data_IF_436166942026
#
_entry.id   IF_436166942026
#
_cell.length_a   1.000
_cell.length_b   1.000
_cell.length_c   1.000
_cell.angle_alpha   90.00
_cell.angle_beta   90.00
_cell.angle_gamma   90.00
#
_symmetry.space_group_name_H-M   'P 1'
#
loop_
_entity.id
_entity.type
_entity.pdbx_description
1 polymer ?
#
# COMPACT_ATOMS: atom_id res chain seq x y z
N UNK A 1 -4.80 -12.64 8.14
CA UNK A 1 -3.47 -12.28 8.05
C UNK A 1 -3.35 -11.38 6.83
N UNK A 2 -3.06 -10.06 7.30
CA UNK A 2 -1.97 -8.91 6.50
C UNK A 2 -0.83 -9.69 6.08
N UNK A 3 -0.64 -10.31 4.74
CA UNK A 3 0.56 -10.21 3.73
C UNK A 3 1.21 -8.78 3.88
N UNK A 4 2.28 -9.04 3.46
CA UNK A 4 3.22 -8.33 3.88
C UNK A 4 5.03 -8.63 2.72
N UNK A 5 5.23 -7.69 2.33
CA UNK A 5 6.40 -7.10 1.35
C UNK A 5 7.38 -6.22 1.98
N UNK A 6 8.84 -6.69 2.05
CA UNK A 6 9.69 -5.56 1.98
C UNK A 6 10.79 -5.77 0.63
N UNK A 7 11.20 -4.35 0.94
CA UNK A 7 11.98 -4.14 0.01
C UNK A 7 13.81 -3.65 0.51
N UNK A 8 14.45 -4.74 -0.37
CA UNK A 8 15.74 -4.11 0.04
C UNK A 8 16.23 -3.75 -0.86
N UNK A 9 18.20 -3.30 -0.73
CA UNK A 9 18.60 -2.74 -1.48
C UNK A 9 20.23 -3.19 -1.12
N UNK A 10 20.60 -4.35 -2.15
CA UNK A 10 21.57 -4.80 -2.28
C UNK A 10 23.11 -4.23 -2.40
N UNK A 11 24.53 -4.33 -2.25
CA UNK A 11 25.00 -3.69 -2.32
C UNK A 11 25.47 -3.60 -3.74
N UNK A 12 25.13 -4.42 -4.66
CA UNK A 12 25.41 -3.92 -5.90
C UNK A 12 24.03 -2.92 -6.41
N UNK A 13 23.91 -2.05 -5.42
CA UNK A 13 22.24 -1.34 -5.46
C UNK A 13 21.23 -1.66 -6.41
N UNK A 14 21.11 -3.16 -6.26
CA UNK A 14 19.49 -4.04 -6.85
C UNK A 14 18.69 -3.65 -6.07
N UNK A 15 17.57 -3.18 -6.31
CA UNK A 15 16.68 -3.39 -5.44
C UNK A 15 15.86 -4.89 -5.47
N UNK A 16 15.76 -5.49 -4.20
CA UNK A 16 14.57 -6.70 -4.47
C UNK A 16 13.90 -6.45 -3.47
N UNK A 17 12.52 -7.35 -3.77
CA UNK A 17 11.23 -7.47 -3.04
C UNK A 17 11.34 -8.96 -2.69
N UNK A 18 11.12 -9.06 -1.26
CA UNK A 18 10.42 -10.39 -0.44
C UNK A 18 8.83 -10.00 -0.08
N UNK A 19 8.80 -11.56 -0.17
CA UNK A 19 6.98 -11.54 0.41
C UNK A 19 7.24 -12.03 1.66
N UNK A 20 6.47 -12.11 2.33
CA UNK A 20 6.28 -12.58 3.35
C UNK A 20 4.52 -12.55 3.99
N UNK A 21 4.18 -13.84 4.48
CA UNK A 21 2.69 -13.94 4.81
C UNK A 21 2.26 -13.48 6.59
N UNK A 22 3.36 -13.36 7.09
CA UNK A 22 3.16 -12.25 7.94
C UNK A 22 3.83 -10.82 8.35
N UNK A 23 3.42 -10.09 9.70
CA UNK A 23 4.06 -8.91 9.84
C UNK A 23 5.67 -9.58 10.88
N UNK A 24 5.92 -10.56 11.16
CA UNK A 24 6.72 -10.81 11.82
C UNK A 24 7.82 -10.26 11.78
N UNK A 25 8.05 -9.85 10.09
CA UNK A 25 9.42 -9.41 9.79
C UNK A 25 9.22 -8.04 10.23
N UNK A 26 8.89 -7.32 10.64
CA UNK A 26 8.88 -6.08 11.31
C UNK A 26 9.27 -6.25 12.92
N UNK A 27 9.58 -7.48 13.07
CA UNK A 27 9.71 -7.29 14.89
C UNK A 27 11.02 -7.80 14.88
N UNK A 28 11.72 -8.39 13.67
CA UNK A 28 13.17 -8.78 13.24
C UNK A 28 14.08 -7.76 12.44
N UNK A 29 13.00 -7.07 11.85
CA UNK A 29 13.95 -5.91 10.78
C UNK A 29 13.11 -4.77 10.84
N UNK A 30 13.96 -3.73 10.82
CA UNK A 30 13.27 -2.32 10.77
C UNK A 30 13.84 -1.57 9.31
N UNK A 31 13.42 -0.67 8.53
CA UNK A 31 14.33 0.08 7.45
C UNK A 31 15.31 0.69 7.97
N UNK A 32 16.65 0.29 7.54
CA UNK A 32 17.98 0.38 7.73
C UNK A 32 18.87 -0.21 7.13
N UNK A 33 19.98 0.05 7.79
CA UNK A 33 21.41 -0.89 7.19
C UNK A 33 21.82 -1.83 7.98
N UNK A 34 21.72 -2.57 7.24
CA UNK A 34 22.07 -3.87 8.44
C UNK A 34 23.36 -5.08 6.98
N UNK A 35 24.31 -5.77 8.01
CA UNK A 35 25.36 -6.68 7.24
C UNK A 35 24.45 -7.40 6.49
N UNK A 36 25.33 -8.30 5.50
CA UNK A 36 24.27 -9.11 4.74
C UNK A 36 24.22 -10.75 5.77
N UNK A 37 25.30 -10.65 6.12
CA UNK A 37 25.03 -11.82 6.91
C UNK A 37 23.87 -11.61 7.99
N UNK A 38 23.82 -10.49 8.86
CA UNK A 38 22.26 -9.98 9.44
C UNK A 38 21.85 -10.14 8.91
N UNK A 39 21.32 -9.41 8.40
CA UNK A 39 20.00 -9.19 7.22
C UNK A 39 19.46 -10.69 7.01
N UNK A 40 20.46 -11.25 6.47
CA UNK A 40 19.89 -12.87 6.13
C UNK A 40 19.58 -13.90 7.29
N UNK A 41 20.44 -13.49 8.44
CA UNK A 41 20.44 -14.59 9.90
C UNK A 41 18.86 -14.20 9.90
N UNK A 42 18.36 -12.57 10.13
CA UNK A 42 17.10 -12.18 11.08
C UNK A 42 15.72 -12.50 9.96
N UNK A 43 16.32 -12.15 8.88
CA UNK A 43 14.74 -12.72 7.54
C UNK A 43 14.85 -13.94 7.49
N UNK A 44 15.68 -15.20 7.78
CA UNK A 44 15.50 -16.14 7.80
C UNK A 44 14.60 -16.45 9.32
N UNK A 45 14.94 -16.24 10.32
CA UNK A 45 14.30 -16.57 11.44
C UNK A 45 13.04 -16.10 11.29
N UNK A 46 12.52 -14.45 11.18
CA UNK A 46 11.08 -13.96 10.61
C UNK A 46 10.43 -15.19 9.93
N UNK A 47 10.83 -15.31 8.61
CA UNK A 47 10.40 -15.87 7.91
C UNK A 47 9.55 -17.77 8.17
N UNK A 48 10.43 -17.97 9.45
CA UNK A 48 10.51 -19.43 10.12
C UNK A 48 9.48 -19.67 10.80
N UNK A 49 9.45 -17.88 12.02
CA UNK A 49 8.25 -18.02 12.42
C UNK A 49 7.22 -17.63 12.08
N UNK A 50 6.69 -16.62 10.97
CA UNK A 50 6.09 -16.50 10.19
C UNK A 50 5.33 -18.21 9.99
N UNK A 51 5.82 -19.12 9.14
CA UNK A 51 5.62 -20.00 8.79
C UNK A 51 4.81 -20.90 9.86
N UNK A 52 5.56 -20.93 11.31
CA UNK A 52 5.20 -21.31 12.18
C UNK A 52 3.58 -20.84 12.63
N UNK A 53 3.53 -19.60 12.54
CA UNK A 53 2.45 -18.98 12.55
C UNK A 53 1.12 -19.26 12.26
N UNK A 54 1.84 -19.13 10.83
CA UNK A 54 0.34 -19.87 9.77
C UNK A 54 -0.12 -21.37 9.83
N UNK A 55 1.44 -21.82 9.91
CA UNK A 55 1.19 -23.66 10.37
C UNK A 55 0.02 -23.81 11.66
N UNK A 56 0.41 -22.78 12.73
CA UNK A 56 -0.65 -23.18 14.19
C UNK A 56 -2.26 -22.39 13.87
N UNK A 57 -2.00 -21.29 13.10
CA UNK A 57 -3.62 -20.92 12.64
C UNK A 57 -4.36 -21.67 11.85
N UNK A 58 -3.79 -22.03 10.33
CA UNK A 58 -4.42 -22.82 9.45
C UNK A 58 -3.96 -23.89 8.89
N UNK A 59 -3.20 -24.69 9.82
CA UNK A 59 -3.21 -25.68 9.95
C UNK A 59 -1.98 -26.62 8.74
N UNK A 60 -1.66 -25.77 7.96
CA UNK A 60 -0.74 -25.82 6.45
C UNK A 60 1.06 -24.87 6.92
N UNK A 61 2.27 -26.34 6.26
CA UNK A 61 3.09 -25.26 5.62
C UNK A 61 2.92 -24.56 4.94
N UNK A 62 3.40 -22.68 5.02
CA UNK A 62 3.20 -21.87 4.08
C UNK A 62 4.34 -21.91 2.81
N UNK A 63 4.78 -22.75 2.27
CA UNK A 63 5.40 -22.36 1.00
C UNK A 63 5.97 -21.18 0.60
N UNK A 64 5.32 -20.17 0.73
CA UNK A 64 5.45 -18.96 0.26
C UNK A 64 6.76 -18.20 1.06
N UNK A 65 6.81 -18.16 2.70
CA UNK A 65 7.36 -17.88 3.74
C UNK A 65 9.20 -19.11 3.34
N UNK A 66 8.90 -20.11 3.11
CA UNK A 66 10.02 -21.18 2.84
C UNK A 66 10.59 -20.65 1.64
N UNK A 67 10.12 -20.32 -0.13
CA UNK A 67 10.72 -19.41 -1.24
C UNK A 67 10.82 -18.21 -0.75
N UNK A 68 10.53 -17.14 -0.15
CA UNK A 68 11.27 -16.24 0.37
C UNK A 68 12.24 -16.32 0.87
N UNK A 69 12.81 -17.18 2.09
CA UNK A 69 14.07 -17.29 2.60
C UNK A 69 15.03 -18.31 2.07
N UNK A 70 14.91 -18.90 0.68
CA UNK A 70 15.75 -19.43 0.23
C UNK A 70 16.06 -18.11 -0.53
N UNK A 71 15.29 -17.39 -1.53
CA UNK A 71 15.48 -16.27 -2.32
C UNK A 71 16.47 -15.38 -1.80
N UNK A 72 16.10 -14.87 -0.70
CA UNK A 72 16.88 -14.49 0.64
C UNK A 72 18.20 -14.73 0.82
N UNK A 73 18.46 -16.34 0.52
CA UNK A 73 19.67 -17.29 1.08
C UNK A 73 20.14 -16.93 -0.34
N UNK A 74 20.15 -16.94 -1.13
CA UNK A 74 20.40 -17.03 -2.68
C UNK A 74 20.92 -15.94 -3.01
N UNK A 75 20.30 -14.52 -2.90
CA UNK A 75 21.08 -13.63 -3.32
C UNK A 75 22.21 -13.19 -1.75
N UNK A 76 22.32 -13.42 -0.87
CA UNK A 76 23.31 -13.20 0.12
C UNK A 76 24.26 -13.83 -0.45
N UNK A 77 24.07 -14.74 -0.64
CA UNK A 77 25.52 -15.65 -1.47
C UNK A 77 26.22 -15.16 -2.57
N UNK A 78 25.29 -13.96 -2.92
CA UNK A 78 26.17 -13.16 -3.96
C UNK A 78 27.24 -11.66 -3.34
N UNK A 79 26.94 -11.81 -2.66
CA UNK A 79 27.84 -10.56 -1.80
C UNK A 79 28.48 -11.34 -0.47
N UNK A 80 29.55 -10.04 -0.01
CA UNK A 80 30.33 -10.56 0.85
C UNK A 80 29.26 -10.46 2.05
N UNK A 81 29.77 -11.53 3.43
CA UNK A 81 28.64 -11.26 4.32
C UNK A 81 28.95 -9.59 4.87
N UNK A 82 29.84 -9.39 5.15
CA UNK A 82 30.57 -8.05 5.78
C UNK A 82 29.98 -6.83 5.08
N UNK A 83 29.32 -7.15 3.47
CA UNK A 83 28.68 -5.89 3.06
C UNK A 83 27.32 -5.36 3.80
N UNK A 84 26.89 -4.00 3.31
CA UNK A 84 25.57 -3.33 3.46
C UNK A 84 24.43 -3.91 2.51
N UNK A 85 24.26 -4.15 3.16
CA UNK A 85 22.08 -3.92 2.45
C UNK A 85 21.08 -3.36 3.03
N UNK A 86 20.51 -2.13 2.58
CA UNK A 86 19.43 -1.07 3.24
C UNK A 86 18.04 -1.69 2.68
N UNK A 87 17.48 -1.93 3.44
CA UNK A 87 15.85 -2.48 3.88
C UNK A 87 15.30 -0.97 3.91
N UNK A 88 15.16 -0.74 2.50
CA UNK A 88 14.06 0.28 2.04
C UNK A 88 13.11 0.72 2.49
N UNK A 89 12.28 -0.25 2.27
CA UNK A 89 10.48 -0.09 2.80
C UNK A 89 10.04 -1.87 3.40
N UNK A 90 9.17 -1.30 3.59
CA UNK A 90 8.44 -2.49 4.49
C UNK A 90 6.59 -2.09 4.14
N UNK A 91 6.19 -2.89 3.81
CA UNK A 91 4.35 -2.68 3.33
C UNK A 91 3.80 -3.91 3.56
N UNK A 92 2.70 -4.09 4.19
CA UNK A 92 2.10 -2.41 4.70
C UNK A 92 2.70 -1.84 6.11
N UNK A 93 2.90 -0.66 6.01
CA UNK A 93 3.44 -0.31 7.85
C UNK A 93 2.47 -0.26 8.81
N UNK A 94 3.52 -0.73 9.54
CA UNK A 94 2.59 -1.10 11.09
C UNK A 94 1.74 0.32 11.33
N UNK A 95 0.28 0.36 12.06
CA UNK A 95 -0.06 1.28 12.27
C UNK A 95 0.32 1.80 13.44
N UNK A 96 0.54 3.09 13.40
CA UNK A 96 1.43 3.90 14.10
C UNK A 96 3.02 4.59 13.66
N UNK A 97 3.18 3.59 12.25
CA UNK A 97 4.53 4.71 11.65
C UNK A 97 4.20 5.32 10.69
N UNK A 98 2.69 5.86 10.07
CA UNK A 98 2.22 6.46 9.02
C UNK A 98 2.40 7.79 9.17
N UNK A 99 2.59 8.46 10.65
CA UNK A 99 3.12 9.98 10.78
C UNK A 99 4.40 10.30 10.44
N UNK A 100 5.14 9.48 9.71
CA UNK A 100 6.34 9.91 8.95
C UNK A 100 6.26 10.10 7.75
N UNK A 101 5.54 9.52 7.11
CA UNK A 101 5.63 9.44 5.55
C UNK A 101 4.26 10.22 4.96
N UNK A 102 4.29 11.63 5.49
CA UNK A 102 3.40 12.20 4.27
C UNK A 102 4.11 13.66 4.00
N UNK A 103 5.20 13.20 3.03
CA UNK A 103 5.39 14.37 2.62
C UNK A 103 5.48 13.80 0.75
N UNK A 104 3.97 14.22 0.48
CA UNK A 104 3.58 14.42 -1.18
C UNK A 104 2.37 13.59 -1.42
N UNK A 105 1.22 14.34 -1.31
CA UNK A 105 0.25 14.32 -2.61
C UNK A 105 -0.73 15.75 -1.71
N UNK A 106 -0.54 16.66 -2.22
CA UNK A 106 -1.68 17.59 -1.78
C UNK A 106 -2.43 17.28 -3.29
N UNK A 107 -3.75 16.29 -2.76
CA UNK A 107 -4.71 16.23 -3.96
C UNK A 107 -5.50 17.11 -4.60
N UNK A 108 -5.51 17.23 -5.78
CA UNK A 108 -6.26 17.77 -6.63
C UNK A 108 -7.80 17.45 -6.10
N UNK A 109 -8.15 18.91 -6.48
CA UNK A 109 -10.04 19.44 -6.02
C UNK A 109 -11.03 18.20 -5.50
N UNK A 110 -11.86 19.20 -4.90
CA UNK A 110 -13.08 19.06 -4.28
C UNK A 110 -13.64 19.75 -5.20
N UNK A 111 -14.53 19.05 -6.64
CA UNK A 111 -15.76 19.12 -6.63
C UNK A 111 -16.95 19.00 -5.93
N UNK A 112 -17.58 19.60 -4.99
CA UNK A 112 -18.95 19.39 -4.41
C UNK A 112 -19.99 20.24 -5.31
N UNK A 113 -21.09 19.18 -5.25
CA UNK A 113 -21.96 20.05 -5.88
C UNK A 113 -23.49 21.04 -5.14
N UNK A 114 -24.06 21.74 -5.62
CA UNK A 114 -25.47 21.19 -5.42
C UNK A 114 -26.17 22.23 -3.78
N UNK A 115 -26.83 23.12 -3.84
CA UNK A 115 -28.35 23.47 -3.52
C UNK A 115 -28.86 24.28 -3.11
N UNK A 116 -29.59 24.93 -2.94
CA UNK A 116 -30.60 26.01 -2.30
C UNK A 116 -30.45 27.20 -1.48
N UNK A 117 -30.83 28.53 -1.16
CA UNK A 117 -31.84 29.04 -1.75
C UNK A 117 -32.22 30.41 -1.56
N UNK A 118 -32.60 31.00 -2.64
CA UNK A 118 -33.53 32.45 -2.16
C UNK A 118 -33.04 33.51 -2.42
N UNK A 119 -33.64 34.44 -3.38
CA UNK A 119 -34.34 35.83 -3.30
C UNK A 119 -34.60 36.43 -4.71
N UNK A 120 -36.22 36.29 -5.07
CA UNK A 120 -36.40 37.72 -5.65
C UNK A 120 -36.14 38.89 -6.47
N UNK A 121 -37.10 38.58 -7.56
CA UNK A 121 -37.38 39.84 -8.21
C UNK A 121 -36.84 40.91 -8.80
N UNK A 122 -37.14 41.11 -10.07
CA UNK A 122 -37.97 41.88 -10.45
C UNK A 122 -38.07 42.38 -11.90
N UNK A 123 -39.40 42.02 -12.76
CA UNK A 123 -39.66 42.55 -13.80
C UNK A 123 -38.76 42.93 -14.87
N UNK A 124 -39.19 42.43 -16.14
CA UNK A 124 -39.23 43.17 -17.51
C UNK A 124 -40.48 42.20 -18.26
N UNK A 125 -41.03 43.75 -18.89
CA UNK A 125 -42.53 43.63 -19.83
C UNK A 125 -42.07 43.14 -21.49
N UNK A 126 -43.19 42.81 -21.29
CA UNK A 126 -43.91 42.68 -22.97
C UNK A 126 -43.95 41.50 -23.22
N UNK A 127 -44.72 40.49 -24.98
CA UNK A 127 -45.46 41.79 -24.96
C UNK A 127 -46.14 40.02 -26.29
N UNK A 128 -47.41 40.40 -25.96
CA UNK A 128 -48.32 39.87 -27.54
C UNK A 128 -47.71 38.65 -28.13
N UNK A 129 -48.76 37.81 -28.21
CA UNK A 129 -49.97 37.71 -29.22
C UNK A 129 -50.56 36.86 -29.34
N UNK A 130 -52.13 36.71 -29.87
CA UNK A 130 -53.25 36.12 -30.21
C UNK A 130 -52.55 34.13 -30.12
N UNK A 131 -53.58 33.34 -29.98
CA UNK A 131 -55.05 33.37 -30.46
C UNK A 131 -55.53 32.32 -31.70
N UNK A 132 -55.56 30.79 -31.35
CA UNK A 132 -56.55 30.35 -32.74
C UNK A 132 -57.55 29.56 -31.78
N UNK A 133 -58.23 29.32 -31.82
CA UNK A 133 -59.78 28.40 -31.78
C UNK A 133 -59.35 26.99 -32.54
N UNK A 134 -60.44 26.53 -32.13
CA UNK A 134 -61.01 24.94 -33.23
C UNK A 134 -60.00 23.66 -32.48
N UNK A 135 -61.36 23.13 -32.11
CA UNK A 135 -61.88 22.20 -32.47
C UNK A 135 -61.09 20.62 -32.32
N UNK A 136 -61.62 19.38 -32.16
CA UNK A 136 -62.73 18.73 -32.25
C UNK A 136 -62.97 17.89 -31.64
N UNK A 137 -64.27 16.83 -31.45
CA UNK A 137 -64.92 15.52 -30.49
C UNK A 137 -64.76 14.24 -30.94
N UNK A 138 -64.18 13.86 -30.32
CA UNK A 138 -65.35 12.43 -30.20
C UNK A 138 -65.13 11.80 -29.02
#
# INVERSE_FOLDING_TARGET
>A
MPEMTVQVRWPDGLLRQYYSPSLVLHDHLAPGTYRVDDFRSRATTALDEASARVRAKYGFVCTSAAASAEEIALDAARHADCAAVEVVSMYPPLPGAEVASTRGVASLRPGSTSSGDGAEARGRPGSTSSGTSSEELS
#
